data_IF_937839901769
#
_entry.id   IF_937839901769
#
_cell.length_a   1.000
_cell.length_b   1.000
_cell.length_c   1.000
_cell.angle_alpha   90.00
_cell.angle_beta   90.00
_cell.angle_gamma   90.00
#
_symmetry.space_group_name_H-M   'P 1'
#
loop_
_entity.id
_entity.type
_entity.pdbx_description
1 polymer ?
#
# COMPACT_ATOMS: atom_id res chain seq x y z
N UNK A 1 20.50 3.10 -13.65
CA UNK A 1 20.02 3.79 -13.31
C UNK A 1 19.69 2.91 -11.96
N UNK A 2 19.71 2.97 -11.79
CA UNK A 2 18.74 2.08 -10.83
C UNK A 2 17.70 2.86 -10.61
N UNK A 3 16.82 2.03 -11.01
CA UNK A 3 15.57 3.01 -10.65
C UNK A 3 15.55 2.46 -9.30
N UNK A 4 14.94 3.75 -8.96
CA UNK A 4 13.77 3.74 -7.84
C UNK A 4 12.94 3.51 -7.54
N UNK A 5 12.23 2.52 -6.78
CA UNK A 5 10.71 1.95 -6.75
C UNK A 5 10.47 2.93 -5.80
N UNK A 6 8.73 3.23 -5.71
CA UNK A 6 8.05 4.10 -4.88
C UNK A 6 7.03 3.26 -4.53
N UNK A 7 6.46 3.27 -3.33
CA UNK A 7 5.28 2.77 -3.10
C UNK A 7 4.47 3.34 -2.08
N UNK A 8 3.37 3.18 -2.37
CA UNK A 8 2.16 3.82 -1.42
C UNK A 8 1.82 3.07 -0.08
N UNK A 9 2.19 3.23 1.05
CA UNK A 9 2.29 2.71 2.21
C UNK A 9 0.37 3.36 2.79
N UNK A 10 -0.44 1.86 3.28
CA UNK A 10 -1.29 2.51 3.44
C UNK A 10 -1.98 2.25 5.18
N UNK A 11 -2.00 0.77 5.40
CA UNK A 11 -2.21 0.58 6.69
C UNK A 11 -1.67 -1.20 6.91
N UNK A 12 -1.01 -1.35 8.41
CA UNK A 12 -0.97 -2.34 9.40
C UNK A 12 -1.70 -2.32 9.98
N UNK A 13 -2.26 -4.02 9.98
CA UNK A 13 -3.84 -4.47 10.59
C UNK A 13 -2.84 -5.85 10.86
N UNK A 14 -3.77 -6.36 12.90
CA UNK A 14 -3.43 -7.31 13.22
C UNK A 14 -4.31 -8.72 12.62
N UNK A 15 -5.31 -8.00 12.28
CA UNK A 15 -6.39 -9.01 11.40
C UNK A 15 -5.72 -9.02 10.06
N UNK A 16 -5.31 -10.46 9.51
CA UNK A 16 -5.18 -10.24 7.74
C UNK A 16 -6.11 -10.76 7.07
N UNK A 17 -7.10 -10.85 7.75
CA UNK A 17 -8.67 -10.34 7.03
C UNK A 17 -8.83 -8.74 6.43
N UNK A 18 -8.83 -8.65 7.30
CA UNK A 18 -8.64 -6.99 7.32
C UNK A 18 -7.30 -6.29 6.07
N UNK A 19 -6.69 -6.51 6.33
CA UNK A 19 -5.62 -6.26 5.20
C UNK A 19 -6.08 -7.16 4.03
N UNK A 20 -6.37 -8.30 3.91
CA UNK A 20 -7.09 -8.72 2.24
C UNK A 20 -8.20 -7.72 1.85
N UNK A 21 -9.43 -7.60 2.66
CA UNK A 21 -10.45 -6.69 2.63
C UNK A 21 -9.80 -5.43 1.99
N UNK A 22 -8.95 -4.76 2.58
CA UNK A 22 -8.54 -3.84 1.85
C UNK A 22 -7.49 -3.74 0.23
N UNK A 23 -6.51 -4.57 0.44
CA UNK A 23 -5.98 -5.24 -0.93
C UNK A 23 -6.87 -5.32 -2.28
N UNK A 24 -8.57 -6.22 -1.80
CA UNK A 24 -9.17 -6.16 -2.73
C UNK A 24 -9.81 -5.08 -3.22
N UNK A 25 -10.07 -4.26 -2.41
CA UNK A 25 -10.70 -3.01 -2.47
C UNK A 25 -10.19 -2.13 -3.14
N UNK A 26 -8.40 -2.27 -3.38
CA UNK A 26 -7.69 -1.80 -4.05
C UNK A 26 -7.60 -2.17 -5.34
N UNK A 27 -7.63 -3.79 -5.37
CA UNK A 27 -7.45 -4.09 -6.87
C UNK A 27 -8.62 -3.87 -7.34
N UNK A 28 -10.14 -3.70 -7.14
CA UNK A 28 -11.11 -3.94 -7.87
C UNK A 28 -10.99 -2.69 -8.25
N UNK A 29 -10.34 -1.80 -7.54
CA UNK A 29 -10.30 -0.08 -8.62
C UNK A 29 -9.02 0.04 -9.27
N UNK A 30 -8.55 -1.06 -10.12
CA UNK A 30 -7.29 -0.91 -10.54
C UNK A 30 -6.09 -0.85 -10.21
N UNK A 31 -6.01 -0.44 -8.87
CA UNK A 31 -4.83 -0.20 -8.07
C UNK A 31 -4.12 -1.50 -7.72
N UNK A 32 -2.85 -1.61 -8.45
CA UNK A 32 -1.90 -2.66 -7.90
C UNK A 32 -1.44 -2.27 -6.46
N UNK A 33 -1.83 -4.01 -5.66
CA UNK A 33 -1.53 -3.79 -4.01
C UNK A 33 -1.12 -5.09 -3.92
N UNK A 34 -0.09 -4.79 -2.82
CA UNK A 34 0.05 -6.38 -2.64
C UNK A 34 0.20 -6.52 -0.53
N UNK A 35 0.09 -7.40 0.65
CA UNK A 35 0.35 -7.44 1.62
C UNK A 35 1.39 -7.91 1.62
N UNK A 36 2.24 -7.74 3.35
CA UNK A 36 3.42 -8.53 3.60
C UNK A 36 3.48 -8.06 5.58
N UNK A 37 3.89 -9.48 5.74
CA UNK A 37 4.04 -9.66 7.11
C UNK A 37 4.98 -9.40 8.03
N UNK A 38 4.99 -8.56 8.71
CA UNK A 38 5.69 -7.88 9.54
C UNK A 38 5.56 -8.71 11.35
N UNK A 39 6.50 -8.45 11.68
CA UNK A 39 6.87 -9.42 13.14
C UNK A 39 7.43 -8.41 13.72
N UNK A 40 6.54 -7.22 15.08
CA UNK A 40 6.63 -6.52 15.11
C UNK A 40 6.41 -7.42 17.05
N UNK A 41 7.01 -6.31 18.08
CA UNK A 41 7.48 -6.44 19.62
C UNK A 41 6.07 -6.79 19.72
N UNK A 42 4.61 -6.22 19.37
CA UNK A 42 3.10 -7.03 19.85
C UNK A 42 2.37 -7.65 19.06
N UNK A 43 3.46 -8.58 18.32
CA UNK A 43 2.73 -9.14 17.07
C UNK A 43 2.95 -9.12 15.97
N UNK A 44 2.68 -10.23 15.23
CA UNK A 44 2.77 -10.28 14.00
C UNK A 44 1.33 -8.87 12.96
N UNK A 45 1.24 -8.28 12.37
CA UNK A 45 0.93 -7.39 11.49
C UNK A 45 1.06 -7.39 10.17
N UNK A 46 -0.13 -7.55 9.37
CA UNK A 46 -0.28 -7.22 7.74
C UNK A 46 -0.35 -6.08 7.48
N UNK A 47 0.94 -5.60 6.55
CA UNK A 47 0.59 -4.51 6.05
C UNK A 47 0.56 -4.38 4.74
N UNK A 48 -0.24 -3.32 4.26
CA UNK A 48 -0.94 -3.06 2.84
C UNK A 48 -0.32 -2.14 2.26
N UNK A 49 0.44 -2.53 0.93
CA UNK A 49 1.36 -1.40 0.22
C UNK A 49 0.43 -1.33 -0.82
N UNK A 50 0.94 0.11 -1.85
CA UNK A 50 -0.01 -0.24 -3.45
C UNK A 50 1.37 0.09 -4.00
N UNK A 51 1.36 -0.36 -4.90
CA UNK A 51 2.67 -0.42 -6.20
C UNK A 51 3.45 -1.43 -6.53
N UNK A 52 4.64 -1.63 -7.09
CA UNK A 52 5.68 -0.22 -6.86
C UNK A 52 5.03 0.38 -7.89
N UNK A 53 6.00 1.41 -7.80
CA UNK A 53 5.46 2.64 -8.90
C UNK A 53 7.27 2.90 -9.24
N UNK A 54 7.33 3.74 -10.73
CA UNK A 54 8.68 3.77 -11.49
C UNK A 54 8.96 5.01 -10.39
N UNK A 55 8.43 6.13 -10.40
CA UNK A 55 8.61 7.64 -9.50
C UNK A 55 7.66 7.99 -8.44
N UNK A 56 8.13 9.08 -7.39
CA UNK A 56 7.09 9.79 -6.69
C UNK A 56 6.18 10.27 -7.14
N UNK A 57 6.16 10.92 -8.35
CA UNK A 57 4.83 11.68 -9.08
C UNK A 57 4.13 10.74 -8.75
N UNK A 58 4.01 9.30 -9.73
CA UNK A 58 3.46 8.33 -10.01
C UNK A 58 2.91 7.48 -8.57
N UNK A 59 3.47 7.43 -8.03
CA UNK A 59 3.03 7.30 -6.72
C UNK A 59 2.04 8.01 -6.01
N UNK A 60 2.36 9.40 -6.09
CA UNK A 60 1.37 10.45 -5.96
C UNK A 60 -0.33 10.42 -6.25
N UNK A 61 0.47 10.56 -7.57
CA UNK A 61 -1.11 10.11 -8.39
C UNK A 61 -1.68 9.17 -7.78
N UNK A 62 -1.00 7.94 -7.51
CA UNK A 62 -2.01 6.90 -7.25
C UNK A 62 -2.92 7.27 -6.24
N UNK A 63 -2.14 7.76 -4.83
CA UNK A 63 -2.23 8.09 -3.33
C UNK A 63 -3.56 9.08 -4.02
N UNK A 64 -3.82 10.13 -4.39
CA UNK A 64 -4.51 11.07 -4.94
C UNK A 64 -5.59 10.21 -5.38
N UNK A 65 -5.56 9.11 -5.62
CA UNK A 65 -6.96 8.05 -6.72
C UNK A 65 -7.45 7.39 -5.55
N UNK A 66 -6.38 6.92 -4.28
CA UNK A 66 -6.86 6.38 -2.92
C UNK A 66 -7.91 7.27 -2.08
N UNK A 67 -7.01 8.42 -2.58
CA UNK A 67 -7.89 9.29 -1.17
C UNK A 67 -9.21 9.57 -1.66
N UNK A 68 -9.41 10.02 -3.30
CA UNK A 68 -11.05 9.50 -3.83
C UNK A 68 -12.05 8.58 -3.38
N UNK A 69 -11.14 7.28 -3.23
CA UNK A 69 -12.04 6.38 -2.56
C UNK A 69 -11.88 6.28 -1.16
N UNK A 70 -11.66 6.99 -0.21
CA UNK A 70 -11.46 7.16 0.87
C UNK A 70 -10.65 6.26 1.95
N UNK A 71 -9.54 6.35 0.93
CA UNK A 71 -8.58 5.73 1.44
C UNK A 71 -7.27 6.52 1.59
N UNK A 72 -6.43 6.38 2.56
CA UNK A 72 -5.29 7.38 3.05
C UNK A 72 -3.82 6.62 3.09
N UNK A 73 -2.34 7.41 2.62
CA UNK A 73 -1.41 6.79 2.78
C UNK A 73 -0.73 7.49 2.24
N UNK A 74 0.91 6.49 2.31
CA UNK A 74 2.15 7.63 2.74
C UNK A 74 2.92 7.19 1.32
N UNK A 75 3.34 8.11 0.57
CA UNK A 75 4.38 7.91 -0.36
C UNK A 75 5.83 7.50 -0.11
N UNK A 76 6.50 5.89 0.13
CA UNK A 76 7.89 6.20 0.35
C UNK A 76 8.42 5.34 -0.18
N UNK A 77 9.93 5.37 -0.43
CA UNK A 77 11.25 5.10 -1.58
C UNK A 77 11.07 3.07 -0.99
N UNK A 78 11.03 2.61 -2.05
CA UNK A 78 10.93 0.50 -1.24
C UNK A 78 12.13 0.24 -0.89
#
# INVERSE_FOLDING_TARGET
SKSSAYVVQLAAFSNSDKAKQLQQKLTASGIRAYTEVLKTADGEKTRVRAGPYESRDAAEKALDRMKALGMDGVVTSR
#
